data_IF_294420257650
#
_entry.id   IF_294420257650
#
_cell.length_a   1.000
_cell.length_b   1.000
_cell.length_c   1.000
_cell.angle_alpha   90.00
_cell.angle_beta   90.00
_cell.angle_gamma   90.00
#
_symmetry.space_group_name_H-M   'P 1'
#
loop_
_entity.id
_entity.type
_entity.pdbx_description
1 polymer ?
#
# COMPACT_ATOMS: atom_id res chain seq x y z
N UNK A 1 -25.04 25.56 5.59
CA UNK A 1 -25.71 24.89 4.77
C UNK A 1 -24.21 23.81 4.81
N UNK A 2 -24.62 22.60 5.15
CA UNK A 2 -24.09 21.39 4.89
C UNK A 2 -23.22 21.22 3.49
N UNK A 3 -22.15 21.44 3.53
CA UNK A 3 -21.56 20.91 1.74
C UNK A 3 -21.15 19.94 1.69
N UNK A 4 -21.56 18.56 1.50
CA UNK A 4 -20.71 17.47 1.08
C UNK A 4 -19.97 17.89 -0.33
N UNK A 5 -18.89 17.66 -0.55
CA UNK A 5 -18.07 17.35 -1.92
C UNK A 5 -17.81 16.00 -1.85
N UNK A 6 -18.45 15.05 -3.57
CA UNK A 6 -17.95 14.06 -3.90
C UNK A 6 -16.68 13.88 -4.67
N UNK A 7 -15.61 13.14 -4.01
CA UNK A 7 -14.39 12.93 -4.81
C UNK A 7 -14.09 11.88 -5.24
N UNK A 8 -13.22 11.67 -6.06
CA UNK A 8 -12.96 10.14 -7.00
C UNK A 8 -11.48 10.34 -6.60
N UNK A 9 -10.86 8.98 -6.54
CA UNK A 9 -9.45 8.61 -6.53
C UNK A 9 -9.00 7.67 -7.55
N UNK A 10 -7.85 8.79 -8.77
CA UNK A 10 -7.12 7.93 -9.32
C UNK A 10 -5.73 7.68 -9.26
N UNK A 11 -5.66 6.06 -9.20
CA UNK A 11 -4.08 5.92 -8.99
C UNK A 11 -3.42 6.08 -9.87
N UNK A 12 -1.86 7.01 -9.74
CA UNK A 12 -0.96 7.17 -10.48
C UNK A 12 0.10 5.99 -10.58
N UNK A 13 0.56 6.09 -9.09
CA UNK A 13 1.18 4.59 -8.35
C UNK A 13 0.76 3.39 -8.17
N UNK A 14 1.17 2.01 -7.78
CA UNK A 14 0.91 1.57 -6.91
C UNK A 14 0.38 1.65 -5.44
N UNK A 15 -1.02 1.41 -5.01
CA UNK A 15 -0.59 2.07 -3.33
C UNK A 15 -0.97 0.96 -2.24
N UNK A 16 -0.12 0.57 -1.11
CA UNK A 16 -0.30 -0.26 -0.68
C UNK A 16 -0.71 0.22 1.16
N UNK A 17 -1.91 0.09 1.34
CA UNK A 17 -2.05 -0.03 2.98
C UNK A 17 -2.31 -1.15 3.48
N UNK A 18 -1.48 -1.43 4.29
CA UNK A 18 -1.09 -2.92 5.16
C UNK A 18 -2.37 -2.48 6.37
N UNK A 19 -3.16 -4.26 6.46
CA UNK A 19 -4.12 -4.47 7.38
C UNK A 19 -3.68 -5.43 8.71
N UNK A 20 -2.43 -5.36 8.54
CA UNK A 20 -1.68 -6.35 9.71
C UNK A 20 -1.92 -7.68 9.10
N UNK A 21 -2.40 -8.12 8.21
CA UNK A 21 -2.75 -9.79 7.89
C UNK A 21 -1.98 -9.99 6.59
N UNK A 22 -1.26 -10.99 6.64
CA UNK A 22 -0.47 -11.76 5.23
C UNK A 22 -1.13 -12.95 4.82
N UNK A 23 -1.14 -13.01 3.55
CA UNK A 23 -1.31 -14.27 2.64
C UNK A 23 0.14 -15.46 3.27
N UNK A 24 -0.30 -16.47 4.17
CA UNK A 24 0.64 -17.59 4.26
C UNK A 24 0.58 -18.46 3.32
N UNK A 25 1.98 -19.16 2.77
CA UNK A 25 2.56 -20.37 1.76
C UNK A 25 1.40 -21.62 2.14
N UNK A 26 0.83 -21.70 3.36
CA UNK A 26 -0.28 -22.51 3.84
C UNK A 26 -1.84 -21.88 3.31
N UNK A 27 -2.07 -21.39 2.89
CA UNK A 27 -3.68 -20.63 2.79
C UNK A 27 -3.47 -20.46 1.33
N UNK A 28 -2.67 -20.35 0.83
CA UNK A 28 -2.99 -19.81 -1.28
C UNK A 28 -2.20 -20.70 -1.64
N UNK A 29 -2.19 -20.63 -3.23
CA UNK A 29 -1.71 -21.00 -4.40
C UNK A 29 -1.14 -20.38 -5.52
N UNK A 30 -0.20 -20.15 -6.05
CA UNK A 30 0.40 -19.47 -7.19
C UNK A 30 -0.02 -20.06 -8.25
N UNK A 31 -1.19 -19.99 -9.11
CA UNK A 31 -1.38 -20.56 -10.09
C UNK A 31 -1.75 -19.69 -11.80
N UNK A 32 -1.31 -19.90 -12.48
CA UNK A 32 -2.57 -19.20 -13.90
C UNK A 32 -2.19 -18.03 -13.88
N UNK A 33 -1.66 -17.27 -13.62
CA UNK A 33 -1.22 -15.52 -13.14
C UNK A 33 -1.84 -15.10 -12.57
N UNK A 34 -2.55 -15.87 -11.32
CA UNK A 34 -2.91 -15.56 -9.90
C UNK A 34 -2.70 -16.24 -8.68
N UNK A 35 -3.08 -15.32 -7.73
CA UNK A 35 -2.89 -15.87 -6.41
C UNK A 35 -4.23 -15.89 -5.77
N UNK A 36 -4.41 -17.50 -5.92
CA UNK A 36 -5.81 -18.32 -5.27
C UNK A 36 -5.64 -18.60 -3.61
N UNK A 37 -6.21 -17.78 -2.92
CA UNK A 37 -6.85 -18.13 -1.53
C UNK A 37 -7.65 -18.83 -1.47
N UNK A 38 -7.79 -19.75 -0.02
CA UNK A 38 -8.08 -20.88 0.21
C UNK A 38 -8.52 -20.78 1.53
N UNK A 39 -9.37 -20.63 2.17
CA UNK A 39 -9.85 -20.75 3.91
C UNK A 39 -9.95 -22.50 4.26
N UNK A 40 -9.89 -22.42 5.68
CA UNK A 40 -9.33 -23.89 6.23
C UNK A 40 -10.59 -24.81 5.75
N UNK A 41 -12.08 -24.10 5.72
CA UNK A 41 -13.31 -25.06 4.77
C UNK A 41 -13.24 -25.47 3.40
N UNK A 42 -12.64 -24.19 2.30
CA UNK A 42 -12.03 -24.57 1.68
C UNK A 42 -11.25 -25.62 1.16
N UNK A 43 -10.39 -25.94 1.83
CA UNK A 43 -9.32 -26.65 2.21
C UNK A 43 -10.11 -28.51 2.64
N UNK A 44 -10.97 -28.14 3.47
CA UNK A 44 -11.90 -29.41 3.72
C UNK A 44 -12.70 -30.34 3.04
N UNK A 45 -13.18 -29.41 1.77
CA UNK A 45 -14.32 -29.88 0.66
C UNK A 45 -12.90 -29.91 -0.32
N UNK A 46 -11.97 -29.26 -0.80
CA UNK A 46 -11.30 -29.64 -1.55
C UNK A 46 -10.37 -31.41 -1.31
N UNK A 47 -10.29 -31.11 -0.14
CA UNK A 47 -9.23 -32.43 -0.18
C UNK A 47 -9.80 -33.67 0.56
N UNK A 48 -9.87 -35.27 0.13
CA UNK A 48 -10.76 -35.96 0.81
C UNK A 48 -9.71 -36.16 2.62
N UNK A 49 -10.59 -36.97 3.36
CA UNK A 49 -9.79 -37.21 4.90
C UNK A 49 -8.21 -37.40 4.43
N UNK A 50 -7.89 -38.53 3.53
CA UNK A 50 -6.38 -39.19 3.62
C UNK A 50 -5.61 -38.29 3.36
N UNK A 51 -5.79 -37.42 2.09
CA UNK A 51 -5.15 -36.21 1.78
C UNK A 51 -4.71 -35.09 2.74
N UNK A 52 -6.18 -34.69 3.74
CA UNK A 52 -5.78 -33.94 4.86
C UNK A 52 -5.19 -34.31 5.68
N UNK A 53 -5.27 -36.15 6.13
CA UNK A 53 -4.64 -36.24 7.36
C UNK A 53 -2.72 -36.32 6.53
N UNK A 54 -2.62 -36.65 5.58
CA UNK A 54 -0.98 -36.87 5.45
C UNK A 54 -0.39 -35.14 5.26
N UNK A 55 -1.43 -34.04 4.49
CA UNK A 55 -0.66 -33.08 5.30
C UNK A 55 -0.96 -32.55 6.81
N UNK A 56 -1.59 -32.80 7.49
CA UNK A 56 -1.68 -32.86 8.94
C UNK A 56 -0.09 -33.53 9.68
N UNK A 57 -0.10 -34.82 8.94
CA UNK A 57 0.83 -35.30 9.33
C UNK A 57 2.37 -34.48 9.00
N UNK A 58 2.64 -34.21 8.12
CA UNK A 58 3.35 -33.25 7.43
C UNK A 58 3.67 -31.49 8.51
N UNK A 59 2.54 -30.89 8.48
CA UNK A 59 2.60 -29.95 9.33
C UNK A 59 3.28 -30.08 10.97
N UNK A 60 3.60 -31.62 11.17
CA UNK A 60 3.78 -31.81 12.87
C UNK A 60 5.04 -32.40 12.81
N UNK A 61 6.15 -32.34 11.40
CA UNK A 61 7.16 -32.75 10.88
C UNK A 61 8.06 -31.00 12.05
N UNK A 62 8.60 -31.16 12.47
CA UNK A 62 9.53 -29.93 13.42
C UNK A 62 10.28 -29.42 12.83
N UNK A 63 10.23 -27.91 12.75
CA UNK A 63 11.17 -27.18 11.52
C UNK A 63 10.78 -26.34 10.41
N UNK A 64 11.71 -26.17 9.63
CA UNK A 64 11.63 -25.76 8.04
C UNK A 64 11.06 -26.55 7.06
N UNK A 65 11.33 -28.02 7.74
CA UNK A 65 10.89 -29.42 6.89
C UNK A 65 9.55 -29.53 6.34
N UNK A 66 9.07 -29.48 7.67
CA UNK A 66 7.61 -29.59 8.02
C UNK A 66 6.43 -28.37 7.21
N UNK A 67 7.25 -27.67 7.53
CA UNK A 67 6.32 -26.38 6.26
C UNK A 67 6.43 -26.25 5.25
N UNK A 68 8.11 -26.89 4.46
CA UNK A 68 7.97 -27.34 2.89
C UNK A 68 7.42 -28.49 2.56
N UNK A 69 7.29 -29.37 3.82
CA UNK A 69 6.40 -30.63 2.91
C UNK A 69 5.01 -30.43 2.82
N UNK A 70 4.01 -29.44 4.41
CA UNK A 70 3.24 -29.06 3.79
C UNK A 70 3.11 -28.00 2.45
N UNK A 71 3.86 -26.72 2.05
CA UNK A 71 3.60 -26.48 1.15
C UNK A 71 3.59 -27.08 -0.48
N UNK A 72 4.70 -28.18 -0.34
CA UNK A 72 4.45 -29.15 -1.22
C UNK A 72 3.24 -30.17 -1.46
N UNK A 73 2.87 -30.59 -0.24
CA UNK A 73 1.73 -30.89 -0.38
C UNK A 73 0.29 -30.02 -0.81
N UNK A 74 0.42 -28.49 -0.82
CA UNK A 74 -0.61 -27.81 -1.01
C UNK A 74 -0.55 -27.38 -2.31
N UNK A 75 0.75 -26.93 -2.72
CA UNK A 75 0.82 -27.00 -4.29
C UNK A 75 0.69 -28.11 -5.39
N UNK A 76 0.92 -29.11 -4.75
CA UNK A 76 0.61 -31.00 -5.72
C UNK A 76 -0.84 -30.95 -5.96
N UNK A 77 -2.30 -30.04 -4.36
CA UNK A 77 -3.56 -30.27 -5.12
C UNK A 77 -4.16 -28.88 -5.22
N UNK A 78 -3.35 -27.79 -6.08
CA UNK A 78 -3.72 -26.58 -6.52
C UNK A 78 -4.75 -26.75 -7.29
N UNK A 79 -5.14 -27.57 -7.98
CA UNK A 79 -6.23 -27.39 -9.00
C UNK A 79 -7.26 -27.69 -8.07
N UNK A 80 -7.59 -28.52 -7.76
CA UNK A 80 -8.57 -29.17 -5.96
C UNK A 80 -9.08 -27.81 -5.05
N UNK A 81 -7.72 -27.15 -5.08
CA UNK A 81 -8.12 -26.09 -3.81
C UNK A 81 -8.26 -24.80 -4.65
N UNK A 82 -7.94 -24.59 -5.84
CA UNK A 82 -8.17 -22.97 -6.73
C UNK A 82 -9.93 -23.49 -6.70
N UNK A 83 -10.47 -24.58 -7.17
CA UNK A 83 -11.75 -24.71 -7.00
C UNK A 83 -12.54 -24.13 -5.95
N UNK A 84 -12.17 -24.15 -4.83
CA UNK A 84 -12.42 -23.90 -3.19
C UNK A 84 -12.11 -22.14 -2.95
N UNK A 85 -11.42 -22.09 -3.99
CA UNK A 85 -10.78 -20.31 -3.72
C UNK A 85 -11.49 -19.43 -2.99
N UNK A 86 -11.83 -18.71 -2.02
CA UNK A 86 -12.65 -17.93 -1.54
C UNK A 86 -12.05 -16.49 -2.35
N UNK A 87 -11.26 -16.21 -3.20
CA UNK A 87 -10.99 -14.84 -3.62
C UNK A 87 -9.55 -15.33 -4.38
N UNK A 88 -9.39 -14.24 -6.06
CA UNK A 88 -7.99 -14.21 -6.42
C UNK A 88 -7.69 -13.61 -6.71
N UNK A 89 -6.32 -12.94 -6.67
CA UNK A 89 -5.12 -11.43 -6.60
C UNK A 89 -4.32 -11.75 -8.04
N UNK A 90 -4.69 -10.96 -9.06
CA UNK A 90 -3.73 -11.24 -10.09
C UNK A 90 -2.14 -11.16 -9.65
N UNK A 91 -1.34 -11.86 -10.29
CA UNK A 91 0.03 -12.10 -9.87
C UNK A 91 0.97 -11.21 -11.54
N UNK A 92 1.75 -10.73 -11.69
CA UNK A 92 2.90 -11.11 -12.13
C UNK A 92 3.47 -12.26 -13.01
N UNK A 93 4.29 -12.43 -14.25
CA UNK A 93 4.83 -13.79 -14.25
C UNK A 93 6.03 -14.47 -13.70
N UNK A 94 6.55 -13.31 -13.70
CA UNK A 94 8.04 -12.83 -12.58
C UNK A 94 7.46 -13.15 -11.16
N UNK A 95 6.43 -13.42 -10.47
CA UNK A 95 6.11 -13.39 -9.18
C UNK A 95 5.61 -15.09 -9.20
N UNK A 96 4.56 -14.88 -10.45
CA UNK A 96 4.65 -16.68 -10.09
C UNK A 96 5.59 -17.51 -10.67
N UNK A 97 7.05 -17.61 -11.32
CA UNK A 97 7.89 -18.17 -11.22
C UNK A 97 8.78 -17.95 -10.41
N UNK A 98 8.39 -16.95 -9.65
CA UNK A 98 9.71 -16.64 -7.87
C UNK A 98 8.84 -18.10 -7.42
N UNK A 99 7.53 -17.69 -7.26
CA UNK A 99 6.41 -18.98 -6.49
C UNK A 99 7.17 -20.01 -6.45
N UNK A 100 6.90 -20.68 -8.21
CA UNK A 100 6.96 -21.90 -8.06
C UNK A 100 8.43 -22.43 -8.23
N UNK A 101 9.54 -21.62 -8.18
CA UNK A 101 11.03 -21.40 -8.02
C UNK A 101 11.36 -22.30 -6.32
N UNK A 102 10.45 -21.82 -5.39
CA UNK A 102 10.42 -21.61 -4.23
C UNK A 102 9.44 -22.86 -3.74
N UNK A 103 8.16 -22.49 -3.77
CA UNK A 103 6.79 -23.65 -3.30
C UNK A 103 8.01 -25.33 -3.04
N UNK A 104 7.83 -25.47 -1.85
CA UNK A 104 8.32 -26.80 -1.38
C UNK A 104 9.63 -27.74 -1.32
N UNK A 105 10.72 -26.06 -2.04
CA UNK A 105 11.98 -26.43 -1.96
C UNK A 105 13.10 -25.73 -0.96
N UNK A 106 14.03 -26.45 -0.55
CA UNK A 106 14.95 -26.38 0.14
C UNK A 106 15.47 -24.84 -0.23
N UNK A 107 15.20 -23.78 0.74
CA UNK A 107 16.02 -22.37 0.27
C UNK A 107 17.74 -22.66 0.11
N UNK A 108 17.88 -22.23 -1.07
CA UNK A 108 19.87 -22.42 -1.43
C UNK A 108 20.71 -21.89 -0.09
N UNK A 109 21.15 -23.00 0.14
CA UNK A 109 22.55 -22.75 1.01
C UNK A 109 23.62 -22.21 -0.19
N UNK A 110 23.46 -20.60 -0.09
CA UNK A 110 24.57 -19.84 -1.03
C UNK A 110 25.81 -20.38 -0.08
N UNK A 111 27.07 -20.00 -0.94
CA UNK A 111 28.25 -20.62 -0.50
C UNK A 111 28.87 -19.81 1.06
N UNK A 112 28.28 -19.01 1.20
CA UNK A 112 28.46 -18.11 2.68
C UNK A 112 27.29 -18.57 3.71
N UNK A 113 27.07 -19.63 4.23
CA UNK A 113 26.41 -19.98 5.53
C UNK A 113 25.41 -18.75 5.89
N UNK A 114 24.78 -18.14 4.97
CA UNK A 114 23.68 -17.48 5.83
C UNK A 114 22.25 -18.54 4.91
N UNK A 115 21.16 -19.31 6.48
CA UNK A 115 20.37 -19.54 5.95
C UNK A 115 19.37 -18.04 5.27
N UNK A 116 19.01 -18.45 4.05
CA UNK A 116 17.98 -17.57 3.53
C UNK A 116 16.74 -18.30 4.01
N UNK A 117 15.42 -17.76 4.31
CA UNK A 117 14.73 -18.32 4.99
C UNK A 117 13.52 -18.28 3.39
N UNK A 118 13.17 -19.19 3.52
CA UNK A 118 12.34 -19.13 1.65
C UNK A 118 10.69 -18.33 2.47
N UNK A 119 10.74 -16.95 2.57
CA UNK A 119 9.34 -16.10 2.91
C UNK A 119 8.86 -15.92 1.54
N UNK A 120 7.37 -16.58 1.72
CA UNK A 120 6.61 -16.98 0.98
C UNK A 120 5.24 -16.05 1.59
N UNK A 121 5.58 -15.02 2.42
CA UNK A 121 4.10 -14.79 3.04
C UNK A 121 4.33 -13.08 2.42
N UNK A 122 2.55 -12.95 1.71
CA UNK A 122 2.87 -12.40 1.26
C UNK A 122 1.74 -10.82 1.98
N UNK A 123 2.34 -9.42 2.33
CA UNK A 123 1.64 -8.46 2.71
C UNK A 123 0.18 -8.27 2.80
N UNK A 124 -0.75 -8.34 2.92
CA UNK A 124 -2.43 -7.83 2.42
C UNK A 124 -2.68 -6.46 2.66
N UNK A 125 -3.62 -5.90 1.03
CA UNK A 125 -3.83 -4.73 1.47
C UNK A 125 -5.35 -4.52 2.52
N UNK A 126 -5.71 -3.22 2.73
CA UNK A 126 -6.90 -3.30 3.61
C UNK A 126 -8.54 -3.29 2.31
N UNK A 127 -9.01 -3.90 2.83
CA UNK A 127 -10.00 -5.04 2.12
C UNK A 127 -11.06 -4.96 2.80
N UNK A 128 -12.61 -5.23 2.17
CA UNK A 128 -13.63 -5.35 3.00
C UNK A 128 -13.20 -7.21 3.07
N UNK A 129 -13.98 -7.32 4.36
CA UNK A 129 -13.91 -9.29 4.34
C UNK A 129 -14.99 -9.64 3.84
N UNK A 130 -16.23 -9.02 3.51
CA UNK A 130 -17.21 -9.42 2.87
C UNK A 130 -16.94 -9.85 1.19
N UNK A 131 -16.70 -8.83 0.64
CA UNK A 131 -16.47 -8.33 -1.00
C UNK A 131 -15.08 -8.72 -1.66
N UNK A 132 -14.03 -8.84 -0.73
CA UNK A 132 -12.39 -8.83 -1.06
C UNK A 132 -12.29 -7.62 -1.79
N UNK A 133 -12.85 -6.82 -1.83
CA UNK A 133 -12.27 -5.34 -2.57
C UNK A 133 -11.43 -4.54 -1.73
N UNK A 134 -10.65 -4.16 -1.98
CA UNK A 134 -9.64 -2.76 -1.58
C UNK A 134 -10.83 -1.89 -1.29
N UNK A 135 -9.78 -1.02 -0.56
CA UNK A 135 -10.78 0.40 0.35
C UNK A 135 -9.76 1.04 0.79
N UNK A 136 -9.56 2.44 0.71
CA UNK A 136 -8.90 3.05 1.75
C UNK A 136 -9.05 3.97 2.66
N UNK A 137 -9.13 3.77 4.29
CA UNK A 137 -9.79 4.23 5.03
C UNK A 137 -9.91 5.79 5.05
N UNK A 138 -10.60 6.50 5.20
CA UNK A 138 -10.89 7.63 5.17
C UNK A 138 -9.83 8.76 6.41
N UNK A 139 -9.55 7.77 7.07
CA UNK A 139 -8.65 8.33 8.40
C UNK A 139 -7.30 8.26 7.55
N UNK A 140 -6.49 7.56 6.92
CA UNK A 140 -5.02 7.25 5.98
C UNK A 140 -5.21 8.59 4.97
N UNK A 141 -6.75 9.18 4.48
CA UNK A 141 -6.79 10.33 3.53
C UNK A 141 -6.22 11.65 4.46
N UNK A 142 -7.09 11.74 5.36
CA UNK A 142 -7.30 12.69 6.41
C UNK A 142 -6.22 12.69 7.01
N UNK A 143 -5.30 12.04 7.33
CA UNK A 143 -3.49 12.07 7.74
C UNK A 143 -2.52 12.47 6.74
N UNK A 144 -3.16 11.59 5.06
CA UNK A 144 -1.78 12.85 4.61
C UNK A 144 -2.63 14.30 4.00
N UNK A 145 -3.63 14.62 4.20
CA UNK A 145 -3.95 16.03 4.01
C UNK A 145 -3.47 16.72 5.31
N UNK A 146 -3.15 15.62 6.49
CA UNK A 146 -3.24 16.39 7.93
C UNK A 146 -1.59 17.08 7.74
N UNK A 147 -0.50 16.12 6.84
CA UNK A 147 0.67 15.78 7.01
C UNK A 147 0.82 17.13 6.13
N UNK A 148 0.42 17.81 4.49
CA UNK A 148 0.49 18.56 3.83
C UNK A 148 0.01 19.89 4.37
N UNK A 149 -0.73 19.87 5.75
CA UNK A 149 -1.13 21.26 6.41
C UNK A 149 -0.32 21.43 7.34
N UNK A 150 0.16 20.45 7.87
CA UNK A 150 1.45 20.75 8.80
C UNK A 150 2.46 20.79 8.23
N UNK A 151 2.77 20.78 6.80
CA UNK A 151 4.53 21.18 6.55
C UNK A 151 4.12 22.76 6.28
N UNK A 152 2.69 23.10 5.93
CA UNK A 152 2.74 24.45 5.49
C UNK A 152 2.60 25.72 6.68
N UNK A 153 2.13 24.94 7.83
CA UNK A 153 2.17 25.72 9.20
C UNK A 153 3.35 25.99 9.74
N UNK A 154 4.28 24.73 9.35
CA UNK A 154 5.34 24.90 9.73
C UNK A 154 6.20 25.91 8.43
N UNK A 155 5.67 26.64 7.86
CA UNK A 155 6.69 27.24 6.86
C UNK A 155 7.96 26.44 6.14
N UNK A 156 8.03 25.32 6.21
CA UNK A 156 8.68 24.18 5.13
C UNK A 156 9.90 24.10 6.18
N UNK A 157 10.34 24.28 6.86
CA UNK A 157 11.23 24.41 8.01
C UNK A 157 11.69 22.98 8.47
N UNK A 158 12.67 22.72 7.97
CA UNK A 158 13.64 21.42 8.44
C UNK A 158 13.66 21.24 10.09
N UNK A 159 12.97 20.83 11.03
CA UNK A 159 13.20 20.49 12.07
C UNK A 159 14.39 19.38 12.43
N UNK A 160 15.71 19.80 12.10
CA UNK A 160 17.16 18.87 12.23
C UNK A 160 17.04 18.21 13.66
N UNK A 161 16.60 17.81 13.85
CA UNK A 161 16.82 16.21 14.85
C UNK A 161 18.17 15.97 14.85
N UNK A 162 19.14 16.36 14.96
CA UNK A 162 20.37 15.58 15.11
C UNK A 162 20.36 14.29 14.44
N UNK A 163 20.62 13.92 13.44
CA UNK A 163 20.69 12.88 12.53
C UNK A 163 21.00 11.42 13.55
N UNK A 164 21.98 12.07 14.64
CA UNK A 164 22.72 10.77 15.43
C UNK A 164 21.65 10.38 16.34
N UNK A 165 20.86 11.35 17.23
CA UNK A 165 19.67 11.21 17.96
C UNK A 165 18.51 11.61 17.76
N UNK A 166 18.17 10.07 18.37
CA UNK A 166 16.84 9.81 18.06
C UNK A 166 15.54 11.02 18.09
N UNK A 167 14.56 11.95 17.44
CA UNK A 167 14.19 12.54 18.16
C UNK A 167 13.38 12.30 19.27
N UNK A 168 12.92 13.37 20.56
CA UNK A 168 12.50 12.75 22.08
C UNK A 168 11.05 11.75 21.71
N UNK A 169 10.79 11.43 22.48
CA UNK A 169 9.47 10.56 22.16
C UNK A 169 8.83 11.69 22.78
N UNK A 170 7.64 11.42 21.49
CA UNK A 170 6.82 12.56 21.87
C UNK A 170 6.96 13.90 20.55
N UNK A 171 7.96 14.10 20.05
CA UNK A 171 8.31 15.45 19.81
C UNK A 171 7.48 15.94 18.50
N UNK A 172 7.22 14.84 17.83
CA UNK A 172 6.17 15.14 16.56
C UNK A 172 4.47 15.67 16.87
N UNK A 173 4.19 14.97 18.41
CA UNK A 173 3.02 15.28 18.73
C UNK A 173 3.07 16.78 19.55
N UNK A 174 4.32 16.92 20.02
CA UNK A 174 4.07 18.52 20.50
C UNK A 174 3.97 19.53 19.43
N UNK A 175 5.01 18.69 18.40
CA UNK A 175 4.86 19.88 17.10
C UNK A 175 3.54 20.00 16.22
N UNK A 176 2.48 18.87 16.37
CA UNK A 176 1.56 18.94 15.79
C UNK A 176 0.44 19.82 16.74
N UNK A 177 0.28 19.69 17.75
CA UNK A 177 -0.64 20.45 19.31
C UNK A 177 -0.11 22.10 18.96
N UNK A 178 1.63 22.72 18.84
CA UNK A 178 1.57 23.60 18.82
C UNK A 178 1.23 24.59 17.28
N UNK A 179 1.34 23.79 16.17
CA UNK A 179 1.48 24.16 15.01
C UNK A 179 -0.39 24.25 14.36
N UNK A 180 -1.31 23.48 15.23
CA UNK A 180 -2.37 23.03 14.96
C UNK A 180 -3.22 24.04 15.88
N UNK A 181 -2.63 24.24 17.21
CA UNK A 181 -2.88 25.10 18.30
C UNK A 181 -3.96 24.61 18.87
N UNK A 182 -3.80 23.30 19.70
CA UNK A 182 -4.91 22.54 20.16
C UNK A 182 -3.89 21.65 21.75
N UNK A 183 -4.05 21.36 22.57
CA UNK A 183 -3.93 20.66 23.97
C UNK A 183 -4.19 19.58 23.51
N UNK A 184 -5.93 19.24 23.65
CA UNK A 184 -6.18 17.57 23.88
C UNK A 184 -6.83 17.70 22.58
N UNK A 185 -6.96 15.91 22.26
CA UNK A 185 -7.58 15.23 21.04
C UNK A 185 -8.79 15.88 21.11
N UNK A 186 -9.56 15.92 21.83
CA UNK A 186 -10.95 16.23 21.91
C UNK A 186 -11.25 17.79 21.03
N UNK A 187 -9.89 18.53 21.66
CA UNK A 187 -9.86 19.90 20.97
C UNK A 187 -9.28 20.08 19.59
N UNK A 188 -8.86 18.95 18.68
CA UNK A 188 -8.24 18.94 17.73
C UNK A 188 -9.48 19.51 15.87
N UNK A 189 -9.05 21.22 16.04
CA UNK A 189 -9.77 21.32 14.62
C UNK A 189 -10.03 20.23 13.81
N UNK A 190 -9.11 19.36 13.74
CA UNK A 190 -9.32 18.31 12.38
C UNK A 190 -10.71 17.55 12.59
N UNK A 191 -11.24 17.35 14.06
CA UNK A 191 -12.39 16.72 14.13
C UNK A 191 -13.47 17.43 13.25
N UNK A 192 -13.36 18.70 12.53
CA UNK A 192 -14.26 19.23 11.88
C UNK A 192 -14.31 18.55 10.46
N UNK A 193 -12.99 18.02 9.88
CA UNK A 193 -12.72 17.67 8.92
C UNK A 193 -13.76 16.50 8.60
N UNK A 194 -14.37 15.46 7.83
CA UNK A 194 -14.89 14.46 7.83
C UNK A 194 -14.87 13.95 6.32
N UNK A 195 -14.24 13.06 6.50
CA UNK A 195 -13.57 11.92 4.93
C UNK A 195 -14.12 10.70 5.62
N UNK A 196 -15.42 10.45 4.41
CA UNK A 196 -15.30 8.86 4.24
C UNK A 196 -14.42 7.57 4.14
N UNK A 197 -14.55 6.64 4.17
CA UNK A 197 -13.52 5.71 3.52
C UNK A 197 -13.95 5.41 1.83
N UNK A 198 -13.08 4.72 1.29
CA UNK A 198 -13.42 5.20 -0.12
C UNK A 198 -13.38 3.20 -0.13
N UNK A 199 -14.41 2.95 -0.67
CA UNK A 199 -14.39 1.42 -1.18
C UNK A 199 -14.32 1.60 -2.64
N UNK A 200 -13.30 0.81 -3.24
CA UNK A 200 -13.29 0.26 -4.74
C UNK A 200 -13.99 0.38 -5.41
N UNK A 201 -14.58 1.14 -6.49
CA UNK A 201 -15.53 0.86 -7.76
C UNK A 201 -15.09 1.13 -8.79
N UNK A 202 -14.20 0.64 -9.75
CA UNK A 202 -14.04 1.01 -11.01
C UNK A 202 -14.88 0.88 -11.59
N UNK A 203 -14.98 2.11 -13.01
CA UNK A 203 -15.90 1.70 -13.87
C UNK A 203 -16.38 0.73 -14.29
N UNK A 204 -14.96 0.60 -15.42
CA UNK A 204 -15.27 -0.54 -16.28
C UNK A 204 -14.64 -2.05 -15.77
N UNK A 205 -14.86 -2.05 -14.05
CA UNK A 205 -15.25 -3.10 -13.29
C UNK A 205 -13.47 -4.18 -13.14
N UNK A 206 -12.29 -3.11 -13.52
CA UNK A 206 -11.09 -3.92 -13.91
C UNK A 206 -10.69 -4.27 -12.19
N UNK A 207 -9.82 -4.99 -12.28
CA UNK A 207 -9.58 -6.20 -10.72
C UNK A 207 -8.62 -4.41 -9.97
N UNK A 208 -9.12 -4.37 -8.78
CA UNK A 208 -8.82 -3.75 -7.71
C UNK A 208 -7.39 -4.56 -7.29
N UNK A 209 -6.53 -5.33 -6.94
CA UNK A 209 -5.47 -5.59 -6.44
C UNK A 209 -4.60 -6.51 -6.86
N UNK A 210 -3.82 -6.29 -6.91
CA UNK A 210 -2.76 -7.37 -7.73
C UNK A 210 -1.31 -7.51 -6.58
N UNK A 211 -0.63 -8.66 -7.27
CA UNK A 211 0.91 -8.64 -5.95
C UNK A 211 1.67 -8.19 -6.87
N UNK A 212 2.47 -7.47 -5.50
CA UNK A 212 3.93 -6.76 -6.33
C UNK A 212 4.76 -7.07 -5.51
N UNK A 213 6.47 -7.32 -5.78
CA UNK A 213 7.62 -7.29 -5.16
C UNK A 213 7.74 -5.80 -5.04
N UNK A 214 8.80 -5.44 -3.16
CA UNK A 214 8.61 -3.95 -3.22
C UNK A 214 9.90 -4.21 -3.44
N UNK A 215 10.90 -3.53 -3.80
CA UNK A 215 12.25 -3.02 -3.93
C UNK A 215 12.50 -1.85 -3.37
N UNK A 216 13.51 -1.86 -2.97
CA UNK A 216 14.65 -0.97 -1.55
C UNK A 216 16.07 -0.35 -2.46
N UNK A 217 15.49 0.75 -2.87
CA UNK A 217 16.45 1.51 -4.17
C UNK A 217 17.45 2.61 -3.18
N UNK A 218 18.40 2.64 -3.31
CA UNK A 218 19.43 3.24 -2.64
C UNK A 218 19.58 4.76 -3.47
N UNK A 219 18.92 6.40 -2.67
CA UNK A 219 19.02 7.22 -3.28
C UNK A 219 20.37 7.73 -4.14
N UNK A 220 21.84 7.28 -3.59
CA UNK A 220 22.84 7.60 -3.92
C UNK A 220 23.36 6.22 -4.86
N UNK A 221 24.12 6.27 -6.16
CA UNK A 221 24.99 5.52 -6.28
C UNK A 221 25.89 4.85 -5.84
N UNK A 222 26.35 4.01 -4.97
CA UNK A 222 27.52 3.41 -4.26
C UNK A 222 27.69 2.21 -5.15
N UNK A 223 28.93 2.35 -5.93
CA UNK A 223 29.80 1.31 -6.70
C UNK A 223 29.27 -0.08 -7.08
N UNK A 224 29.41 -0.45 -4.93
CA UNK A 224 29.66 -1.84 -4.73
C UNK A 224 28.67 -2.38 -3.48
N UNK A 225 27.07 -1.82 -3.21
CA UNK A 225 26.39 -2.78 -2.15
C UNK A 225 24.70 -2.03 -2.84
N UNK A 226 24.65 -2.96 -3.55
CA UNK A 226 22.77 -3.21 -3.90
C UNK A 226 22.72 -4.21 -2.35
N UNK A 227 21.54 -3.70 -2.19
CA UNK A 227 20.63 -4.30 -1.23
C UNK A 227 20.14 -6.00 -1.47
N UNK A 228 21.26 -6.65 -1.49
CA UNK A 228 20.66 -8.53 -1.28
C UNK A 228 19.90 -8.87 -0.49
N UNK A 229 18.69 -7.97 -0.36
CA UNK A 229 17.89 -8.64 0.65
C UNK A 229 16.65 -9.48 -0.11
N UNK A 230 16.12 -10.54 0.39
CA UNK A 230 14.64 -11.04 -0.03
C UNK A 230 13.78 -9.68 -0.01
N UNK A 231 13.07 -9.74 -2.00
CA UNK A 231 12.48 -8.69 -2.16
C UNK A 231 11.08 -9.45 -1.30
N UNK A 232 10.76 -7.94 -0.48
CA UNK A 232 9.45 -8.19 -0.12
C UNK A 232 8.46 -8.29 -0.81
N UNK A 233 6.88 -8.69 -0.19
CA UNK A 233 5.73 -8.63 -1.33
C UNK A 233 4.54 -8.15 -0.75
N UNK A 234 3.78 -7.69 -1.71
CA UNK A 234 2.82 -7.41 -1.21
C UNK A 234 1.47 -7.14 -2.29
N UNK A 235 0.28 -7.08 -1.63
CA UNK A 235 -0.60 -6.86 -2.40
C UNK A 235 -1.09 -5.42 -2.66
N UNK A 236 -1.44 -4.76 -3.40
CA UNK A 236 -1.35 -3.48 -3.93
C UNK A 236 -2.96 -3.07 -4.56
N UNK A 237 -3.19 -1.68 -4.48
CA UNK A 237 -3.83 -0.86 -5.64
C UNK A 237 -2.65 -0.78 -7.05
N UNK A 238 -3.80 -1.23 -8.28
CA UNK A 238 -2.63 -1.16 -9.33
C UNK A 238 -2.55 0.44 -9.87
N UNK A 239 -1.69 0.71 -10.39
CA UNK A 239 -1.36 1.53 -10.52
C UNK A 239 -2.50 2.26 -12.13
N UNK A 240 -2.65 3.59 -12.73
CA UNK A 240 -3.12 4.20 -13.35
C UNK A 240 -4.70 3.42 -13.59
N UNK A 241 -5.33 3.59 -12.68
CA UNK A 241 -6.65 3.19 -12.13
C UNK A 241 -7.41 4.31 -12.05
N UNK A 242 -7.81 4.63 -13.36
CA UNK A 242 -8.53 5.80 -13.10
C UNK A 242 -10.36 6.06 -12.35
N UNK A 243 -10.49 7.17 -11.26
CA UNK A 243 -11.74 7.56 -10.49
C UNK A 243 -11.84 5.61 -9.69
N UNK A 244 -10.92 4.84 -9.15
CA UNK A 244 -11.16 3.40 -9.27
C UNK A 244 -11.89 3.90 -7.95
N UNK A 245 -11.65 4.19 -6.81
CA UNK A 245 -11.88 4.16 -5.60
C UNK A 245 -13.10 5.83 -5.80
N UNK A 246 -14.25 5.98 -4.52
CA UNK A 246 -14.94 6.70 -4.36
C UNK A 246 -15.28 7.69 -3.14
N UNK A 247 -15.31 8.41 -2.26
CA UNK A 247 -15.47 8.95 -0.95
C UNK A 247 -15.95 10.16 -1.09
N UNK A 248 -16.26 11.24 0.21
CA UNK A 248 -16.98 12.22 0.62
C UNK A 248 -15.95 12.86 1.20
N UNK A 249 -16.07 14.48 1.40
CA UNK A 249 -15.17 15.38 2.16
C UNK A 249 -16.55 16.09 2.46
N UNK A 250 -16.66 16.42 4.11
CA UNK A 250 -17.31 17.54 4.55
C UNK A 250 -16.81 18.35 5.70
N UNK A 251 -16.92 19.74 5.26
CA UNK A 251 -16.16 20.90 6.89
C UNK A 251 -17.50 20.72 7.51
N UNK A 252 -17.33 20.61 9.10
CA UNK A 252 -18.13 20.74 9.55
C UNK A 252 -18.24 22.51 10.13
N UNK A 253 -19.28 23.16 10.11
CA UNK A 253 -19.47 24.58 10.31
C UNK A 253 -19.08 24.33 12.15
N UNK A 254 -18.04 25.27 12.54
CA UNK A 254 -18.47 25.85 13.84
C UNK A 254 -18.13 27.21 14.10
N UNK A 255 -18.24 27.73 15.55
CA UNK A 255 -18.15 29.35 15.23
C UNK A 255 -17.24 29.63 16.42
N UNK A 256 -16.39 28.34 17.26
CA UNK A 256 -15.26 28.43 18.08
C UNK A 256 -13.87 28.06 17.82
N UNK A 257 -13.73 27.20 17.23
CA UNK A 257 -12.66 26.75 16.44
C UNK A 257 -12.70 26.55 14.35
N UNK A 258 -12.10 26.94 13.97
CA UNK A 258 -11.51 26.70 12.47
C UNK A 258 -10.16 25.69 12.16
N UNK A 259 -9.86 24.53 10.94
CA UNK A 259 -8.78 24.29 11.03
C UNK A 259 -8.07 25.17 10.32
N UNK A 260 -6.59 25.33 11.00
CA UNK A 260 -5.88 26.67 10.31
C UNK A 260 -5.39 26.44 8.62
N UNK A 261 -5.64 28.01 8.09
CA UNK A 261 -5.26 27.71 6.99
C UNK A 261 -6.65 27.26 5.77
N UNK A 262 -7.18 25.99 6.33
CA UNK A 262 -7.59 25.17 5.72
C UNK A 262 -9.37 25.01 5.94
N UNK A 263 -10.65 25.89 5.41
CA UNK A 263 -11.67 26.45 6.06
C UNK A 263 -12.75 25.63 4.84
N UNK A 264 -12.38 25.18 3.71
CA UNK A 264 -12.95 24.83 2.50
C UNK A 264 -12.15 24.01 1.34
N UNK A 265 -12.82 23.15 0.65
CA UNK A 265 -12.40 22.24 -0.14
C UNK A 265 -11.40 23.18 -1.44
N UNK A 266 -11.63 24.18 -1.66
CA UNK A 266 -10.23 24.71 -2.29
C UNK A 266 -9.16 25.33 -1.54
N UNK A 267 -9.22 25.74 -0.53
CA UNK A 267 -7.64 25.51 0.35
C UNK A 267 -7.43 24.10 0.61
N UNK A 268 -7.91 22.94 0.71
CA UNK A 268 -7.39 21.76 1.23
C UNK A 268 -6.92 21.52 -0.59
N UNK A 269 -7.40 21.70 -1.07
CA UNK A 269 -6.59 21.56 -2.51
C UNK A 269 -5.62 22.53 -3.15
N UNK A 270 -5.32 23.18 -2.73
CA UNK A 270 -4.01 24.45 -2.58
C UNK A 270 -2.90 23.86 -1.63
N UNK A 271 -3.67 23.46 -0.48
CA UNK A 271 -2.07 22.93 0.00
C UNK A 271 -1.86 21.48 0.05
N UNK A 272 -2.86 20.51 -0.29
CA UNK A 272 -2.30 19.06 -0.73
C UNK A 272 -1.48 18.93 -2.09
N UNK A 273 -1.63 20.42 -3.24
CA UNK A 273 -1.10 19.80 -4.74
C UNK A 273 0.82 21.32 -4.12
N UNK A 274 0.77 21.85 -3.27
CA UNK A 274 1.94 22.94 -2.92
C UNK A 274 2.81 21.74 -1.99
N UNK A 275 2.36 20.69 -1.24
CA UNK A 275 2.84 20.11 -0.70
C UNK A 275 3.31 18.64 -1.08
N UNK A 276 2.34 17.78 -2.36
CA UNK A 276 2.83 16.61 -2.87
C UNK A 276 3.45 16.86 -4.78
N UNK A 277 2.69 17.90 -5.05
CA UNK A 277 3.38 17.87 -6.74
C UNK A 277 4.78 18.11 -6.56
N UNK A 278 5.32 18.88 -5.91
CA UNK A 278 7.14 19.15 -5.97
C UNK A 278 7.34 17.63 -5.51
N UNK A 279 6.99 16.97 -5.05
CA UNK A 279 7.63 15.91 -3.93
C UNK A 279 7.67 15.05 -4.97
N UNK A 280 6.31 14.80 -6.16
CA UNK A 280 6.15 13.76 -6.99
C UNK A 280 7.45 14.36 -8.26
N UNK A 281 7.28 15.38 -8.58
CA UNK A 281 8.18 16.07 -9.63
C UNK A 281 9.76 15.66 -9.23
N UNK A 282 10.11 15.84 -8.15
CA UNK A 282 11.35 15.57 -7.34
C UNK A 282 11.60 13.56 -7.42
N UNK A 283 11.13 13.04 -6.93
CA UNK A 283 10.55 11.65 -7.17
C UNK A 283 11.16 11.43 -8.39
N UNK A 284 10.12 11.98 -9.56
CA UNK A 284 10.12 11.24 -11.05
C UNK A 284 11.59 11.29 -11.34
N UNK A 285 12.34 12.68 -11.17
CA UNK A 285 13.70 12.96 -11.49
C UNK A 285 14.41 12.48 -11.07
N UNK A 286 14.46 12.01 -9.72
CA UNK A 286 15.48 11.07 -9.44
C UNK A 286 15.08 9.76 -9.31
N UNK A 287 14.16 9.61 -9.53
CA UNK A 287 13.98 7.56 -10.58
C UNK A 287 14.86 7.39 -11.86
N UNK A 288 14.38 8.82 -12.69
CA UNK A 288 15.22 8.66 -13.95
C UNK A 288 16.22 9.05 -14.11
N UNK A 289 17.38 9.91 -13.23
CA UNK A 289 18.53 10.23 -12.85
C UNK A 289 19.42 8.73 -12.87
N UNK A 290 18.43 7.61 -11.23
CA UNK A 290 18.96 6.78 -11.24
C UNK A 290 18.98 5.54 -12.14
N UNK A 291 18.35 5.97 -13.01
CA UNK A 291 17.63 4.65 -14.10
C UNK A 291 16.76 3.36 -13.31
N UNK A 292 15.88 3.44 -12.40
CA UNK A 292 15.09 3.03 -11.20
C UNK A 292 13.43 3.05 -12.16
N UNK A 293 13.25 3.53 -12.75
CA UNK A 293 11.81 3.88 -13.39
C UNK A 293 11.89 3.39 -15.01
N UNK A 294 10.81 2.45 -15.42
CA UNK A 294 10.32 2.39 -17.01
C UNK A 294 10.50 3.42 -17.42
N UNK A 295 11.44 4.35 -18.80
CA UNK A 295 11.04 5.65 -18.87
C UNK A 295 9.70 5.90 -20.26
N UNK A 296 9.29 4.76 -20.65
CA UNK A 296 7.80 5.35 -21.39
C UNK A 296 6.69 5.28 -20.10
N UNK A 297 6.58 5.11 -18.80
CA UNK A 297 5.85 4.71 -17.77
C UNK A 297 6.03 6.69 -17.13
N UNK A 298 7.59 6.62 -17.17
CA UNK A 298 7.54 7.98 -16.84
C UNK A 298 7.12 9.03 -17.86
N UNK A 299 7.25 9.05 -19.00
CA UNK A 299 6.74 9.63 -19.93
C UNK A 299 5.49 10.20 -19.54
N UNK A 300 4.97 8.88 -19.58
CA UNK A 300 3.29 8.82 -19.91
C UNK A 300 2.37 9.84 -18.64
N UNK A 301 3.05 9.74 -17.01
CA UNK A 301 3.22 10.07 -15.82
C UNK A 301 3.43 12.05 -16.61
N UNK A 302 4.50 11.88 -16.90
CA UNK A 302 4.84 13.47 -16.92
C UNK A 302 3.83 13.86 -18.51
N UNK A 303 3.63 13.54 -19.51
CA UNK A 303 2.10 13.55 -20.57
C UNK A 303 0.95 14.03 -19.32
N UNK A 304 0.74 13.36 -18.44
CA UNK A 304 -0.29 13.20 -17.93
C UNK A 304 -0.34 15.03 -16.64
N UNK A 305 0.79 14.88 -16.30
CA UNK A 305 0.99 16.02 -15.30
C UNK A 305 0.92 17.52 -15.95
N UNK A 306 2.00 17.34 -17.45
CA UNK A 306 2.03 18.29 -18.06
C UNK A 306 0.51 18.85 -19.16
N UNK A 307 -0.37 17.91 -19.13
CA UNK A 307 -1.57 17.82 -19.74
C UNK A 307 -2.71 18.10 -19.13
N UNK A 308 -3.45 17.14 -18.76
CA UNK A 308 -5.00 16.91 -18.24
C UNK A 308 -4.82 17.12 -16.70
N UNK A 309 -4.25 16.58 -16.04
CA UNK A 309 -3.98 16.88 -14.65
C UNK A 309 -3.59 18.19 -14.24
N UNK A 310 -2.42 18.37 -15.05
CA UNK A 310 -1.82 20.00 -15.00
C UNK A 310 -3.07 21.21 -14.73
N UNK A 311 -3.74 20.87 -15.75
CA UNK A 311 -4.88 21.79 -16.66
C UNK A 311 -5.90 21.77 -15.29
N UNK A 312 -6.41 20.63 -14.93
CA UNK A 312 -7.24 20.12 -13.38
C UNK A 312 -6.80 21.26 -12.51
N UNK A 313 -5.45 20.62 -11.83
CA UNK A 313 -4.84 21.26 -11.23
C UNK A 313 -4.92 22.81 -10.80
N UNK A 314 -4.61 23.29 -11.91
CA UNK A 314 -4.40 24.60 -12.04
C UNK A 314 -5.94 25.57 -11.59
N UNK A 315 -6.89 24.71 -12.19
CA UNK A 315 -8.27 24.75 -11.58
C UNK A 315 -8.71 24.34 -10.39
N UNK A 316 -7.95 24.21 -9.33
CA UNK A 316 -8.59 23.43 -7.91
C UNK A 316 -9.35 22.21 -8.41
N UNK A 317 -9.31 21.80 -9.42
CA UNK A 317 -10.31 20.67 -9.26
C UNK A 317 -9.51 18.65 -8.82
N UNK A 318 -8.60 19.11 -8.46
CA UNK A 318 -7.74 18.14 -8.13
C UNK A 318 -6.99 18.01 -7.40
N UNK A 319 -6.81 17.18 -6.34
CA UNK A 319 -5.87 17.12 -5.48
C UNK A 319 -5.18 16.17 -5.48
N UNK A 320 -3.26 15.94 -5.96
CA UNK A 320 -2.56 14.77 -5.19
C UNK A 320 -2.28 14.65 -3.95
N UNK A 321 -2.52 13.19 -3.56
CA UNK A 321 -2.06 12.70 -2.53
C UNK A 321 -1.05 12.02 -2.15
N UNK A 322 0.08 11.81 -1.81
CA UNK A 322 0.84 10.26 -0.96
C UNK A 322 0.17 9.26 0.06
N UNK A 323 -0.80 7.97 -0.17
CA UNK A 323 -1.22 7.28 0.62
C UNK A 323 0.13 6.17 0.90
N UNK A 324 -0.78 5.22 1.77
CA UNK A 324 -0.20 4.09 2.04
C UNK A 324 1.74 4.15 2.81
N UNK A 325 1.76 3.02 2.63
CA UNK A 325 3.39 2.72 2.92
C UNK A 325 4.15 3.93 2.97
N UNK A 326 4.89 4.93 3.12
CA UNK A 326 5.77 6.03 3.26
C UNK A 326 7.11 5.38 3.73
N UNK A 327 8.21 4.53 2.25
CA UNK A 327 9.24 4.29 2.63
C UNK A 327 10.12 5.62 2.86
N UNK A 328 10.09 5.81 4.20
CA UNK A 328 11.26 6.78 4.39
C UNK A 328 12.80 6.50 4.05
#
# INVERSE_FOLDING_TARGET
MLQTTHCTISSLTPIHIGCGEDYYPTNYVIKDGALHHFSAEGMIQALSLAERNALATKAMQKGADGLKALQAGIYANSDALIEQATHSVPVTEAMEHFYQSRVGKVAQHEKQGRKIQNILEIQRHAYNPYTQQPYIAGSGIKGAIRTALLDQLNDHKDHNFDENRSAPRHAGEQLQKKLIEYQNITDDPFRLLKISDAPYQHPDELNGLEIRFIVNRKKQQRKKMESQGIPLKMECLPANRSKSLSFDIRFLDSTEKSIPQMRDIQQLVNICNAYYLPQLENELRLLHDLNYVNPIWRQEIQNLLDGEIGRAIAKQQVFLLRLGMSTN
#
